data_IF_481958722020
#
_entry.id   IF_481958722020
#
_cell.length_a   1.000
_cell.length_b   1.000
_cell.length_c   1.000
_cell.angle_alpha   90.00
_cell.angle_beta   90.00
_cell.angle_gamma   90.00
#
_symmetry.space_group_name_H-M   'P 1'
#
loop_
_entity.id
_entity.type
_entity.pdbx_description
1 polymer ?
#
# COMPACT_ATOMS: atom_id res chain seq x y z
N UNK A 1 -36.08 17.37 -12.84
CA UNK A 1 -35.15 17.74 -11.88
C UNK A 1 -34.47 16.61 -10.83
N UNK A 2 -33.29 15.28 -11.38
CA UNK A 2 -32.58 14.69 -10.50
C UNK A 2 -31.27 14.41 -10.56
N UNK A 3 -30.43 15.17 -10.14
CA UNK A 3 -28.91 15.39 -9.96
C UNK A 3 -28.11 14.85 -8.45
N UNK A 4 -27.44 14.45 -8.27
CA UNK A 4 -26.68 14.21 -7.33
C UNK A 4 -26.84 13.01 -6.73
N UNK A 5 -26.03 11.70 -6.86
CA UNK A 5 -24.77 11.71 -6.25
C UNK A 5 -24.20 10.49 -7.16
N UNK A 6 -23.13 11.10 -7.79
CA UNK A 6 -22.09 9.93 -8.36
C UNK A 6 -21.25 10.08 -6.83
N UNK A 7 -21.46 8.78 -6.21
CA UNK A 7 -19.74 8.99 -4.90
C UNK A 7 -18.97 8.71 -6.22
N UNK A 8 -18.02 9.58 -5.90
CA UNK A 8 -16.49 9.13 -6.25
C UNK A 8 -15.99 8.85 -5.71
N UNK A 9 -15.79 7.17 -5.37
CA UNK A 9 -15.26 6.20 -5.22
C UNK A 9 -13.74 6.51 -5.35
N UNK A 10 -13.25 7.16 -3.81
CA UNK A 10 -11.96 7.52 -4.21
C UNK A 10 -11.07 6.05 -4.20
N UNK A 11 -10.45 6.55 -6.12
CA UNK A 11 -10.19 5.03 -6.32
C UNK A 11 -8.57 5.98 -6.10
N UNK A 12 -7.90 4.88 -5.08
CA UNK A 12 -6.59 4.76 -4.72
C UNK A 12 -5.73 4.31 -6.10
N UNK A 13 -5.05 4.95 -5.96
CA UNK A 13 -4.07 5.30 -6.95
C UNK A 13 -2.68 4.79 -6.72
N UNK A 14 -1.86 3.51 -7.23
CA UNK A 14 -0.61 3.13 -6.73
C UNK A 14 0.18 3.76 -8.09
N UNK A 15 1.03 4.87 -7.77
CA UNK A 15 2.33 5.55 -8.66
C UNK A 15 3.48 4.39 -8.33
N UNK A 16 4.19 4.17 -9.19
CA UNK A 16 5.86 3.93 -9.10
C UNK A 16 6.56 5.09 -8.45
N UNK A 17 7.38 4.71 -7.10
CA UNK A 17 8.23 5.99 -6.72
C UNK A 17 9.42 6.11 -7.64
N UNK A 18 9.48 6.58 -8.32
CA UNK A 18 10.38 6.65 -9.09
C UNK A 18 11.92 7.48 -8.24
N UNK A 19 13.04 6.94 -8.27
CA UNK A 19 14.16 7.35 -7.69
C UNK A 19 14.96 9.50 -7.56
N UNK A 20 14.17 9.84 -8.86
CA UNK A 20 14.08 10.89 -8.25
C UNK A 20 13.01 12.03 -7.46
N UNK A 21 11.79 11.55 -7.71
CA UNK A 21 10.98 11.71 -6.99
C UNK A 21 10.90 11.33 -5.12
N UNK A 22 11.72 10.15 -4.65
CA UNK A 22 12.13 9.50 -3.60
C UNK A 22 13.19 11.08 -2.89
N UNK A 23 14.58 10.79 -3.57
CA UNK A 23 15.43 12.21 -3.33
C UNK A 23 14.78 13.15 -2.89
N UNK A 24 13.98 13.82 -3.89
CA UNK A 24 12.75 15.32 -3.78
C UNK A 24 11.93 15.40 -2.74
N UNK A 25 11.14 14.14 -2.69
CA UNK A 25 10.72 14.36 -1.25
C UNK A 25 10.88 13.72 -0.26
N UNK A 26 12.68 13.29 0.30
CA UNK A 26 13.11 13.79 1.19
C UNK A 26 14.15 14.79 1.85
N UNK A 27 13.95 15.54 0.55
CA UNK A 27 14.65 16.77 0.90
C UNK A 27 13.36 17.46 1.22
N UNK A 28 12.71 17.55 0.65
CA UNK A 28 11.31 18.53 1.01
C UNK A 28 10.49 18.26 2.53
N UNK A 29 10.98 16.49 2.84
CA UNK A 29 10.47 16.46 4.43
C UNK A 29 11.62 16.87 5.29
N UNK A 30 12.64 17.83 5.36
CA UNK A 30 13.47 18.18 6.05
C UNK A 30 13.16 19.90 5.84
N UNK A 31 12.19 20.11 5.62
CA UNK A 31 11.73 21.83 5.47
C UNK A 31 10.81 21.88 6.78
N UNK A 32 10.96 23.11 7.23
CA UNK A 32 9.72 23.38 8.78
C UNK A 32 8.69 23.99 7.95
N UNK A 33 7.22 22.75 8.65
CA UNK A 33 6.22 23.34 7.89
C UNK A 33 5.72 24.36 8.09
N UNK A 34 5.69 24.72 9.39
CA UNK A 34 5.01 26.25 9.20
C UNK A 34 5.84 27.71 8.75
N UNK A 35 6.86 26.83 8.15
CA UNK A 35 7.54 28.46 7.62
C UNK A 35 6.99 28.67 6.29
N UNK A 36 7.03 29.44 5.88
CA UNK A 36 6.83 29.76 4.67
C UNK A 36 7.83 29.50 3.74
N UNK A 37 7.21 28.67 2.18
CA UNK A 37 8.46 28.27 1.18
C UNK A 37 9.33 29.34 0.25
N UNK A 38 10.59 29.35 0.48
CA UNK A 38 11.60 29.92 -0.51
C UNK A 38 11.11 29.82 -2.05
N UNK A 39 11.53 30.93 -2.98
CA UNK A 39 11.08 30.38 -4.12
C UNK A 39 11.84 29.02 -4.91
N UNK A 40 12.85 28.81 -4.14
CA UNK A 40 13.69 27.86 -4.60
C UNK A 40 13.00 26.31 -4.31
N UNK A 41 12.76 26.23 -2.99
CA UNK A 41 11.69 25.44 -1.89
C UNK A 41 10.54 24.87 -3.17
N UNK A 42 9.87 26.48 -3.27
CA UNK A 42 8.46 26.19 -4.17
C UNK A 42 8.84 25.24 -5.66
N UNK A 43 10.24 25.53 -6.84
CA UNK A 43 10.39 24.92 -7.49
C UNK A 43 10.45 23.65 -7.33
N UNK A 44 10.70 22.87 -6.19
CA UNK A 44 11.45 21.82 -6.36
C UNK A 44 9.90 21.17 -5.90
N UNK A 45 8.94 21.74 -5.20
CA UNK A 45 7.88 21.19 -5.16
C UNK A 45 6.69 21.03 -6.49
N UNK A 46 6.83 22.28 -7.34
CA UNK A 46 6.64 22.07 -8.56
C UNK A 46 7.20 20.61 -9.62
N UNK A 47 8.06 20.26 -9.48
CA UNK A 47 9.22 19.11 -9.78
C UNK A 47 8.44 17.58 -9.55
N UNK A 48 8.50 18.00 -8.23
CA UNK A 48 7.58 16.41 -7.28
C UNK A 48 6.64 16.20 -7.63
N UNK A 49 5.11 17.38 -8.18
CA UNK A 49 3.89 17.81 -8.42
C UNK A 49 4.02 16.85 -9.94
N UNK A 50 5.31 17.32 -10.64
CA UNK A 50 5.25 17.08 -11.91
C UNK A 50 5.54 15.67 -12.42
N UNK A 51 6.76 15.00 -11.14
CA UNK A 51 7.13 13.63 -10.81
C UNK A 51 5.56 12.87 -10.38
N UNK A 52 4.83 12.89 -9.77
CA UNK A 52 3.80 12.32 -9.54
C UNK A 52 2.71 11.97 -11.08
N UNK A 53 2.12 13.74 -11.93
CA UNK A 53 1.88 13.54 -12.61
C UNK A 53 2.28 12.28 -13.87
N UNK A 54 3.63 12.06 -14.36
CA UNK A 54 4.41 11.09 -14.81
C UNK A 54 4.56 10.08 -14.20
N UNK A 55 4.71 9.62 -13.02
CA UNK A 55 4.82 8.49 -12.28
C UNK A 55 3.93 7.27 -13.11
N UNK A 56 4.21 6.26 -13.53
CA UNK A 56 3.91 5.18 -14.46
C UNK A 56 2.63 4.82 -13.37
N UNK A 57 1.54 4.26 -13.39
CA UNK A 57 0.10 3.85 -12.84
C UNK A 57 0.97 2.25 -12.39
N UNK A 58 0.72 2.04 -11.19
CA UNK A 58 1.58 0.52 -11.31
C UNK A 58 -0.13 -0.26 -10.57
N UNK A 59 0.31 -1.29 -11.25
CA UNK A 59 -0.90 -2.11 -11.25
C UNK A 59 -0.98 -2.50 -9.69
N UNK A 60 -1.61 -2.41 -8.73
CA UNK A 60 -1.71 -3.11 -7.44
C UNK A 60 -1.95 -4.41 -7.52
N UNK A 61 -1.42 -5.42 -8.34
CA UNK A 61 -1.61 -6.97 -7.93
C UNK A 61 -0.98 -7.41 -6.83
N UNK A 62 -2.62 -7.79 -5.86
CA UNK A 62 -2.33 -8.64 -4.83
C UNK A 62 -2.52 -10.27 -5.67
N UNK A 63 -1.32 -10.69 -5.13
CA UNK A 63 -1.19 -12.40 -5.63
C UNK A 63 -2.07 -13.08 -4.71
N UNK A 64 -3.14 -13.82 -5.04
CA UNK A 64 -4.17 -14.20 -3.88
C UNK A 64 -3.54 -15.77 -3.93
N UNK A 65 -3.00 -16.25 -2.86
CA UNK A 65 -2.25 -17.32 -2.19
C UNK A 65 -3.96 -19.04 -2.84
N UNK A 66 -2.95 -20.09 -3.64
CA UNK A 66 -3.45 -21.28 -4.02
C UNK A 66 -4.22 -22.03 -2.81
N UNK A 67 -3.08 -21.99 -1.74
CA UNK A 67 -3.66 -22.84 -0.71
C UNK A 67 -4.95 -22.79 0.22
N UNK A 68 -5.58 -23.58 0.37
CA UNK A 68 -7.09 -22.71 0.65
C UNK A 68 -6.97 -22.32 2.12
N UNK A 69 -6.53 -22.68 3.09
CA UNK A 69 -6.04 -22.01 4.62
C UNK A 69 -5.73 -21.15 4.58
N UNK A 70 -4.60 -20.60 3.32
CA UNK A 70 -4.25 -18.98 2.97
C UNK A 70 -5.01 -18.13 2.76
N UNK A 71 -6.13 -18.96 1.73
CA UNK A 71 -7.14 -18.01 1.02
C UNK A 71 -8.19 -17.65 2.01
N UNK A 72 -8.47 -18.51 3.31
CA UNK A 72 -9.26 -18.35 4.30
C UNK A 72 -8.46 -16.97 5.08
N UNK A 73 -7.47 -16.84 5.37
CA UNK A 73 -6.93 -15.81 5.57
C UNK A 73 -6.62 -14.50 5.41
N UNK A 74 -6.52 -14.96 4.13
CA UNK A 74 -6.25 -14.01 3.05
C UNK A 74 -7.52 -13.11 2.87
N UNK A 75 -8.95 -13.58 2.75
CA UNK A 75 -10.09 -13.03 2.85
C UNK A 75 -10.65 -12.42 4.30
N UNK A 76 -10.33 -12.97 5.12
CA UNK A 76 -10.10 -12.70 6.30
C UNK A 76 -9.36 -11.25 6.78
N UNK A 77 -8.39 -11.36 6.07
CA UNK A 77 -7.65 -9.83 6.07
C UNK A 77 -8.39 -8.80 5.16
N UNK A 78 -8.92 -8.64 4.05
CA UNK A 78 -9.46 -8.39 3.08
C UNK A 78 -10.85 -7.77 3.74
N UNK A 79 -11.43 -8.75 4.18
CA UNK A 79 -12.89 -7.79 5.21
C UNK A 79 -12.90 -7.09 5.88
N UNK A 80 -11.35 -7.38 6.97
CA UNK A 80 -10.92 -6.09 7.64
C UNK A 80 -9.15 -5.84 7.70
N UNK A 81 -8.91 -4.84 6.54
CA UNK A 81 -7.34 -4.67 6.63
C UNK A 81 -6.71 -4.12 7.46
N UNK A 82 -7.75 -2.89 8.47
CA UNK A 82 -7.05 -2.20 9.58
C UNK A 82 -6.98 -3.33 10.96
N UNK A 83 -7.68 -4.25 10.27
CA UNK A 83 -7.99 -5.27 12.38
C UNK A 83 -6.59 -5.38 12.12
N UNK A 84 -5.97 -4.93 14.17
CA UNK A 84 -4.99 -4.75 14.77
C UNK A 84 -4.34 -6.65 15.55
N UNK A 85 -4.12 -7.54 14.76
CA UNK A 85 -3.95 -8.71 14.87
C UNK A 85 -2.50 -9.33 14.29
N UNK A 86 -2.06 -10.04 15.23
CA UNK A 86 -0.64 -10.77 15.41
C UNK A 86 -0.69 -11.52 14.05
N UNK A 87 0.53 -11.97 13.61
CA UNK A 87 0.84 -13.21 12.58
C UNK A 87 0.52 -14.98 13.59
N UNK A 88 0.56 -15.00 14.90
CA UNK A 88 0.13 -15.90 15.32
C UNK A 88 -1.49 -15.71 15.40
N UNK A 89 -2.18 -15.12 15.76
CA UNK A 89 -3.45 -14.84 15.40
C UNK A 89 -4.24 -15.42 14.10
N UNK A 90 -3.34 -14.43 12.98
CA UNK A 90 -3.83 -14.73 11.86
C UNK A 90 -3.68 -16.02 11.57
N UNK A 91 -2.55 -16.75 11.34
CA UNK A 91 -1.94 -18.21 11.44
C UNK A 91 -3.35 -19.01 12.05
N UNK A 92 -4.08 -18.75 12.95
CA UNK A 92 -4.57 -19.79 14.21
C UNK A 92 -5.77 -19.66 12.87
N UNK A 93 -5.91 -18.95 12.41
CA UNK A 93 -7.85 -18.66 11.58
C UNK A 93 -7.51 -19.70 10.30
N UNK A 94 -5.95 -20.38 10.06
CA UNK A 94 -6.05 -21.39 8.96
C UNK A 94 -5.37 -22.67 9.78
N UNK A 95 -5.25 -23.00 11.16
CA UNK A 95 -4.87 -23.90 11.45
C UNK A 95 -3.06 -24.05 11.38
N UNK A 96 -2.58 -22.78 11.20
CA UNK A 96 -0.99 -22.84 11.21
C UNK A 96 -0.64 -22.16 12.17
N UNK A 97 0.55 -22.44 12.39
CA UNK A 97 1.76 -21.58 13.32
C UNK A 97 2.31 -20.03 12.42
N UNK A 98 2.68 -19.27 12.77
CA UNK A 98 2.89 -18.37 12.51
C UNK A 98 4.33 -18.69 11.64
N UNK A 99 5.07 -19.41 11.87
CA UNK A 99 5.99 -19.57 10.95
C UNK A 99 6.05 -20.73 9.79
N UNK A 100 4.32 -21.53 9.81
CA UNK A 100 4.12 -22.19 8.99
C UNK A 100 3.40 -21.05 7.81
N UNK A 101 2.22 -20.16 8.31
CA UNK A 101 2.18 -18.77 7.80
C UNK A 101 3.21 -18.22 6.68
N UNK A 102 4.19 -17.86 7.78
CA UNK A 102 5.64 -17.04 6.68
C UNK A 102 6.16 -17.83 5.62
N UNK A 103 6.23 -19.06 5.79
CA UNK A 103 6.90 -20.16 4.87
C UNK A 103 6.25 -19.92 4.01
N UNK A 104 4.31 -20.82 4.10
CA UNK A 104 3.54 -21.31 2.80
C UNK A 104 3.36 -19.68 2.14
N UNK A 105 2.99 -18.28 2.57
CA UNK A 105 2.40 -17.69 1.90
C UNK A 105 3.97 -16.73 1.19
N UNK A 106 4.81 -16.97 1.43
CA UNK A 106 6.21 -16.40 0.44
C UNK A 106 6.07 -17.68 -0.76
N UNK A 107 6.35 -19.12 0.17
CA UNK A 107 6.50 -20.28 -1.01
C UNK A 107 5.55 -20.01 -2.33
N UNK A 108 3.87 -19.26 -2.44
CA UNK A 108 3.02 -19.03 -2.81
C UNK A 108 2.77 -17.88 -3.71
N UNK A 109 2.65 -16.90 -3.00
CA UNK A 109 3.09 -15.61 -3.35
C UNK A 109 4.29 -14.78 -3.49
N UNK A 110 5.33 -15.77 -3.30
CA UNK A 110 6.66 -14.63 -3.64
C UNK A 110 6.88 -13.86 -2.73
N UNK A 111 5.80 -13.42 -1.86
CA UNK A 111 6.19 -12.01 -1.23
C UNK A 111 5.85 -12.49 0.78
N UNK A 112 6.56 -11.84 1.49
CA UNK A 112 6.49 -11.96 3.01
C UNK A 112 5.17 -11.74 3.15
N UNK A 113 4.55 -12.28 4.38
CA UNK A 113 3.44 -12.14 4.82
C UNK A 113 3.08 -10.63 5.04
N UNK A 114 3.80 -10.12 5.51
CA UNK A 114 3.85 -7.98 6.06
C UNK A 114 3.78 -7.81 5.04
N UNK A 115 5.07 -7.83 3.83
CA UNK A 115 4.32 -7.58 2.68
C UNK A 115 3.31 -7.13 2.35
N UNK A 116 2.65 -8.56 2.17
CA UNK A 116 1.04 -9.42 1.50
C UNK A 116 0.42 -8.28 2.03
N UNK A 117 0.62 -8.31 3.71
CA UNK A 117 -0.75 -7.57 4.47
C UNK A 117 -0.74 -6.11 4.21
N UNK A 118 0.03 -5.44 3.99
CA UNK A 118 0.71 -4.04 3.83
C UNK A 118 0.22 -3.68 2.37
N UNK A 119 -0.02 -4.85 1.13
CA UNK A 119 -0.21 -4.37 0.00
C UNK A 119 -1.85 -5.09 -0.18
N UNK A 120 -2.51 -5.55 0.69
CA UNK A 120 -3.62 -5.60 1.32
C UNK A 120 -4.59 -4.79 1.62
N UNK A 121 -3.71 -4.11 2.64
CA UNK A 121 -4.35 -2.69 3.14
C UNK A 121 -4.44 -1.75 2.25
N UNK A 122 -4.05 -1.52 1.24
CA UNK A 122 -4.03 -0.46 -0.34
C UNK A 122 -4.92 -0.63 -1.09
N UNK A 123 -5.15 -2.48 -1.49
CA UNK A 123 -6.41 -2.48 -2.30
C UNK A 123 -7.98 -2.21 -1.67
#
# INVERSE_FOLDING_TARGET
MQAVRRHRQRRRICLAVLPLLQALVRLAACWHPAAPQSPEQQRIIDVIVDEIRQAPRQELHLPMPADPRLRRIAAAILAAPAADRSTDEWASLGALSGRSLRRLIQADTGMSFSRWRQQAQLV
#
